data_IF_150174804578
#
_entry.id   IF_150174804578
#
_cell.length_a   1.000
_cell.length_b   1.000
_cell.length_c   1.000
_cell.angle_alpha   90.00
_cell.angle_beta   90.00
_cell.angle_gamma   90.00
#
_symmetry.space_group_name_H-M   'P 1'
#
loop_
_entity.id
_entity.type
_entity.pdbx_description
1 polymer ?
#
# COMPACT_ATOMS: atom_id res chain seq x y z
N UNK A 1 0.72 0.68 -17.32
CA UNK A 1 0.45 1.19 -16.61
C UNK A 1 0.82 1.76 -15.43
N UNK A 2 0.01 2.28 -14.71
CA UNK A 2 0.92 3.98 -13.85
C UNK A 2 0.41 3.53 -12.27
N UNK A 3 1.33 3.63 -11.48
CA UNK A 3 1.00 3.66 -10.23
C UNK A 3 1.28 4.97 -9.40
N UNK A 4 0.22 5.44 -8.82
CA UNK A 4 0.41 6.38 -7.49
C UNK A 4 0.38 6.22 -6.10
N UNK A 5 1.25 5.76 -4.82
CA UNK A 5 1.71 5.59 -4.07
C UNK A 5 2.17 6.42 -3.35
N UNK A 6 1.23 6.74 -2.10
CA UNK A 6 1.71 7.62 -1.01
C UNK A 6 1.39 6.90 0.03
N UNK A 7 1.47 7.17 1.17
CA UNK A 7 1.20 6.95 2.26
C UNK A 7 0.06 6.27 2.63
N UNK A 8 -1.40 6.73 2.67
CA UNK A 8 -2.25 6.61 2.85
C UNK A 8 -3.26 5.70 1.87
N UNK A 9 -2.97 6.53 0.66
CA UNK A 9 -3.45 5.87 -0.61
C UNK A 9 -2.42 5.06 -1.76
N UNK A 10 -3.13 4.67 -2.45
CA UNK A 10 -2.40 3.71 -3.24
C UNK A 10 -3.45 3.29 -4.67
N UNK A 11 -3.42 3.67 -5.74
CA UNK A 11 -3.97 3.42 -7.27
C UNK A 11 -2.50 2.91 -7.94
N UNK A 12 -3.64 2.03 -8.62
CA UNK A 12 -3.14 1.49 -9.56
C UNK A 12 -3.86 1.37 -11.31
N UNK A 13 -3.65 2.15 -12.29
CA UNK A 13 -4.14 2.07 -13.55
C UNK A 13 -3.48 1.13 -14.57
N UNK A 14 -4.16 0.17 -14.85
CA UNK A 14 -3.50 -0.34 -16.16
C UNK A 14 -4.84 -0.37 -17.09
N UNK A 15 -4.56 -0.54 -18.33
CA UNK A 15 -4.79 -0.14 -19.73
C UNK A 15 -4.28 -1.59 -21.05
N UNK A 16 -5.11 -1.59 -21.70
CA UNK A 16 -4.80 -2.40 -22.99
C UNK A 16 -6.22 -1.80 -24.29
N UNK A 17 -5.56 -2.22 -25.12
CA UNK A 17 -7.01 -1.86 -26.31
C UNK A 17 -8.18 -2.26 -26.24
N UNK A 18 -8.21 -3.23 -24.95
CA UNK A 18 -9.81 -3.48 -24.73
C UNK A 18 -10.43 -3.41 -23.16
N UNK A 19 -9.38 -2.97 -22.79
CA UNK A 19 -9.33 -3.15 -20.80
C UNK A 19 -8.85 -2.20 -19.92
N UNK A 20 -9.72 -2.07 -19.28
CA UNK A 20 -9.07 -1.09 -18.26
C UNK A 20 -9.16 -1.57 -16.62
N UNK A 21 -8.32 -1.37 -15.94
CA UNK A 21 -8.36 -1.72 -14.12
C UNK A 21 -8.05 -0.46 -13.80
N UNK A 22 -8.81 -0.30 -13.00
CA UNK A 22 -8.50 0.75 -11.76
C UNK A 22 -8.83 -0.54 -10.58
N UNK A 23 -7.56 -0.01 -9.51
CA UNK A 23 -7.37 -0.38 -8.32
C UNK A 23 -7.21 1.04 -7.16
N UNK A 24 -7.94 1.19 -6.54
CA UNK A 24 -7.77 2.30 -5.38
C UNK A 24 -7.30 1.75 -4.46
N UNK A 25 -7.41 2.02 -3.46
CA UNK A 25 -7.05 1.91 -1.90
C UNK A 25 -6.47 2.56 -0.93
N UNK A 26 -6.92 2.46 0.88
CA UNK A 26 -6.51 3.81 1.37
C UNK A 26 -6.54 2.95 2.42
N UNK A 27 -5.81 3.45 3.69
CA UNK A 27 -5.33 2.73 5.26
C UNK A 27 -4.81 3.94 5.74
N UNK A 28 -5.25 4.75 7.10
CA UNK A 28 -5.17 5.25 7.65
C UNK A 28 -3.18 4.99 8.36
N UNK A 29 -2.06 5.79 8.38
CA UNK A 29 -1.29 5.85 8.86
C UNK A 29 -0.88 5.23 10.31
N UNK A 30 -2.23 5.82 10.88
CA UNK A 30 -2.36 5.05 12.18
C UNK A 30 -2.69 3.79 12.50
N UNK A 31 -2.87 3.20 11.60
CA UNK A 31 -3.42 1.58 11.46
C UNK A 31 -2.49 1.22 11.10
N UNK A 32 -1.02 1.91 10.52
CA UNK A 32 0.00 1.20 9.94
C UNK A 32 1.00 0.54 11.31
N UNK A 33 1.29 -1.14 10.90
CA UNK A 33 2.24 -1.47 11.59
C UNK A 33 3.23 -1.30 11.39
N UNK A 34 4.56 -1.29 12.47
CA UNK A 34 5.95 -0.75 12.95
C UNK A 34 6.41 -2.20 12.47
N UNK A 35 7.49 -2.64 11.71
CA UNK A 35 8.00 -4.09 11.73
C UNK A 35 9.35 -3.90 12.21
N UNK A 36 9.56 -4.47 13.05
CA UNK A 36 11.23 -4.65 13.28
C UNK A 36 11.99 -5.25 12.27
N UNK A 37 12.98 -4.80 11.67
CA UNK A 37 13.73 -6.05 10.97
C UNK A 37 15.27 -6.03 11.52
N UNK A 38 15.59 -7.24 11.78
CA UNK A 38 17.31 -7.71 12.12
C UNK A 38 18.49 -7.15 11.23
N UNK A 39 19.14 -6.06 11.90
CA UNK A 39 20.84 -5.81 10.99
C UNK A 39 21.31 -6.62 12.10
N UNK A 40 22.01 -7.84 11.02
CA UNK A 40 22.38 -9.30 11.31
C UNK A 40 23.73 -9.28 12.01
N UNK A 41 24.46 -7.92 11.19
CA UNK A 41 25.59 -7.44 11.37
C UNK A 41 25.74 -6.57 12.71
N UNK A 42 25.28 -6.03 13.50
CA UNK A 42 25.05 -5.07 14.71
C UNK A 42 24.18 -6.22 15.26
N UNK A 43 23.76 -6.96 15.38
CA UNK A 43 22.88 -7.79 16.38
C UNK A 43 21.53 -7.06 17.03
N UNK A 44 20.78 -6.49 16.49
CA UNK A 44 19.78 -5.47 16.53
C UNK A 44 18.89 -5.30 15.70
N UNK A 45 17.60 -4.96 16.22
CA UNK A 45 16.48 -5.02 15.64
C UNK A 45 16.00 -3.27 15.80
N UNK A 46 15.96 -3.14 14.31
CA UNK A 46 15.45 -1.47 14.40
C UNK A 46 14.14 -1.36 13.29
N UNK A 47 13.23 -0.33 13.92
CA UNK A 47 12.34 0.25 12.74
C UNK A 47 12.72 -0.12 11.12
N UNK A 48 12.10 -1.16 10.13
CA UNK A 48 12.53 -1.27 9.02
C UNK A 48 11.52 -1.06 7.84
N UNK A 49 10.21 -1.41 8.42
CA UNK A 49 9.20 -1.42 7.21
C UNK A 49 7.59 -0.68 8.19
N UNK A 50 7.07 -0.50 7.40
CA UNK A 50 5.52 0.55 7.61
C UNK A 50 4.69 -0.52 7.03
N UNK A 51 3.56 -0.80 7.86
CA UNK A 51 3.05 -1.98 6.62
C UNK A 51 1.41 -1.63 7.14
N UNK A 52 0.58 -1.59 6.01
CA UNK A 52 -0.65 -1.62 6.47
C UNK A 52 -1.10 -2.50 5.62
N UNK A 53 -2.14 -3.19 6.69
CA UNK A 53 -2.19 -4.54 6.45
C UNK A 53 -4.14 -4.43 6.34
N UNK A 54 -4.98 -4.07 6.25
CA UNK A 54 -6.47 -3.87 7.01
C UNK A 54 -6.96 -2.78 6.06
N UNK A 55 -6.27 -2.27 4.97
CA UNK A 55 -6.66 -1.09 4.03
C UNK A 55 -7.92 -1.54 3.36
N UNK A 56 -8.59 -0.42 2.89
CA UNK A 56 -10.29 -1.19 2.23
C UNK A 56 -9.07 -0.71 1.04
N UNK A 57 -9.86 -1.40 -0.12
CA UNK A 57 -9.49 -1.55 -1.65
C UNK A 57 -11.00 -1.36 -2.71
N UNK A 58 -10.83 -1.03 -3.62
CA UNK A 58 -12.10 -0.95 -4.71
C UNK A 58 -11.42 -1.20 -5.80
N UNK A 59 -11.88 -1.97 -6.54
CA UNK A 59 -11.20 -2.38 -8.00
C UNK A 59 -12.72 -2.55 -9.12
N UNK A 60 -12.14 -2.10 -10.54
CA UNK A 60 -13.36 -1.27 -11.66
C UNK A 60 -12.49 -2.04 -12.90
N UNK A 61 -13.47 -3.04 -13.58
CA UNK A 61 -12.90 -3.96 -14.63
C UNK A 61 -13.59 -3.06 -15.48
N UNK A 62 -13.55 -2.65 -16.57
CA UNK A 62 -13.93 -2.07 -17.98
C UNK A 62 -13.62 -3.16 -18.94
N UNK A 63 -14.55 -3.23 -19.79
CA UNK A 63 -13.80 -4.00 -21.47
C UNK A 63 -14.39 -2.56 -22.07
N UNK A 64 -14.38 -2.55 -23.49
CA UNK A 64 -14.82 -1.25 -24.20
C UNK A 64 -15.36 -0.38 -23.85
N UNK A 65 -14.70 0.20 -22.59
CA UNK A 65 -15.16 1.45 -21.77
C UNK A 65 -16.56 1.23 -20.88
N UNK A 66 -17.21 -0.43 -21.02
CA UNK A 66 -18.11 -0.83 -20.50
C UNK A 66 -17.78 -1.29 -19.12
N UNK A 67 -18.25 -1.15 -18.15
CA UNK A 67 -17.42 -1.86 -16.82
C UNK A 67 -18.00 -3.37 -16.99
N UNK A 68 -17.84 -4.22 -16.78
CA UNK A 68 -18.07 -5.62 -16.73
C UNK A 68 -18.12 -6.42 -15.10
N UNK A 69 -17.04 -5.48 -14.44
CA UNK A 69 -16.72 -6.27 -13.19
C UNK A 69 -16.57 -4.79 -12.15
N UNK A 70 -16.96 -5.15 -10.73
CA UNK A 70 -16.34 -4.29 -10.18
C UNK A 70 -16.25 -4.96 -8.73
N UNK A 71 -15.46 -4.68 -7.83
CA UNK A 71 -15.38 -5.59 -5.96
C UNK A 71 -14.84 -4.49 -4.85
N UNK A 72 -14.96 -4.24 -4.05
CA UNK A 72 -14.29 -4.17 -2.82
C UNK A 72 -13.52 -5.24 -1.62
N UNK A 73 -12.49 -5.09 -0.95
CA UNK A 73 -12.53 -5.64 0.13
C UNK A 73 -11.30 -4.86 1.39
N UNK A 74 -11.60 -5.49 2.35
CA UNK A 74 -11.22 -4.67 3.93
C UNK A 74 -9.59 -5.25 4.04
N UNK A 75 -8.82 -5.90 2.99
CA UNK A 75 -7.46 -6.62 3.19
C UNK A 75 -6.68 -5.74 1.91
N UNK A 76 -6.55 -4.65 1.82
CA UNK A 76 -5.56 -3.97 1.10
C UNK A 76 -4.16 -4.11 2.02
N UNK A 77 -3.08 -4.29 1.31
CA UNK A 77 -2.10 -4.56 2.05
C UNK A 77 -0.96 -3.43 1.08
N UNK A 78 -0.32 -2.27 2.16
CA UNK A 78 0.60 -1.83 1.69
C UNK A 78 2.01 -1.83 2.94
N UNK A 79 3.00 -1.62 2.08
CA UNK A 79 3.99 -1.85 2.50
C UNK A 79 4.98 -0.68 1.95
N UNK A 80 5.62 0.23 3.29
CA UNK A 80 7.00 1.40 3.05
C UNK A 80 7.93 0.60 3.87
N UNK A 81 8.90 0.20 2.80
CA UNK A 81 10.45 0.08 3.25
C UNK A 81 11.42 0.75 3.00
N UNK A 82 12.26 0.79 4.00
CA UNK A 82 13.48 1.78 4.71
C UNK A 82 13.30 2.31 5.97
N UNK A 83 14.53 2.28 6.74
CA UNK A 83 15.38 2.42 7.84
C UNK A 83 14.95 3.90 8.19
N UNK A 84 15.41 4.72 7.19
CA UNK A 84 15.38 6.33 7.57
C UNK A 84 14.02 6.41 7.80
N UNK A 85 12.98 5.81 6.98
CA UNK A 85 11.46 6.24 6.72
C UNK A 85 10.18 5.62 7.65
N UNK A 86 11.04 4.17 8.13
CA UNK A 86 10.54 3.47 8.99
C UNK A 86 10.96 4.50 10.87
N UNK A 87 12.36 4.64 10.76
CA UNK A 87 12.61 5.71 12.15
C UNK A 87 11.88 6.68 12.07
N UNK A 88 12.07 7.42 11.04
CA UNK A 88 10.92 9.40 11.49
C UNK A 88 9.57 9.06 11.70
N UNK A 89 8.96 7.67 11.26
CA UNK A 89 7.41 7.08 11.81
C UNK A 89 7.58 6.94 13.28
N UNK A 90 8.69 5.92 13.56
CA UNK A 90 8.45 5.58 14.65
C UNK A 90 8.55 6.92 15.87
N UNK A 91 9.51 7.90 15.52
CA UNK A 91 9.63 8.79 15.97
C UNK A 91 8.09 9.52 16.32
N UNK A 92 7.29 9.87 15.38
CA UNK A 92 6.24 10.43 15.08
C UNK A 92 5.18 10.02 16.17
N UNK A 93 5.39 8.74 16.38
CA UNK A 93 4.28 7.99 17.47
C UNK A 93 4.87 8.28 18.50
N UNK A 94 5.45 8.94 19.48
CA UNK A 94 6.15 9.48 20.38
C UNK A 94 5.56 10.65 20.94
#
# INVERSE_FOLDING_TARGET
>A
MRADVGDEHWVLEGRSLSWAVSVQAHAPLSDAHLLPVPLVGQRRAVPGAIEHLTGHLRIEVSRHGRQVWAGQSGLAGLEHGGLDRAAAFAASKK
#
